data_IF_797870026790
#
_entry.id   IF_797870026790
#
_cell.length_a   1.000
_cell.length_b   1.000
_cell.length_c   1.000
_cell.angle_alpha   90.00
_cell.angle_beta   90.00
_cell.angle_gamma   90.00
#
_symmetry.space_group_name_H-M   'P 1'
#
loop_
_entity.id
_entity.type
_entity.pdbx_description
1 polymer ?
#
# COMPACT_ATOMS: atom_id res chain seq x y z
N UNK A 1 -8.89 14.76 15.79
CA UNK A 1 -9.86 14.46 14.60
C UNK A 1 -9.33 13.06 14.40
N UNK A 2 -10.46 12.21 13.89
CA UNK A 2 -10.27 10.60 13.56
C UNK A 2 -9.57 11.22 12.18
N UNK A 3 -8.96 9.94 11.89
CA UNK A 3 -7.85 9.82 10.30
C UNK A 3 -9.06 10.05 9.56
N UNK A 4 -8.31 10.55 8.45
CA UNK A 4 -9.66 10.29 7.29
C UNK A 4 -9.09 9.76 6.13
N UNK A 5 -9.40 8.69 5.37
CA UNK A 5 -8.54 8.39 4.25
C UNK A 5 -9.33 8.64 2.84
N UNK A 6 -8.51 9.27 1.66
CA UNK A 6 -8.95 10.07 0.99
C UNK A 6 -8.87 9.22 -0.94
N UNK A 7 -9.11 9.10 -1.46
CA UNK A 7 -9.84 8.05 -2.40
C UNK A 7 -9.79 8.87 -3.80
N UNK A 8 -8.46 8.55 -4.67
CA UNK A 8 -8.17 9.12 -5.76
C UNK A 8 -8.19 8.77 -6.96
N UNK A 9 -8.11 9.61 -8.21
CA UNK A 9 -7.25 8.91 -9.56
C UNK A 9 -6.17 9.74 -9.61
N UNK A 10 -5.73 9.07 -10.49
CA UNK A 10 -4.08 9.87 -10.67
C UNK A 10 -3.93 10.55 -12.38
N UNK A 11 -5.03 10.16 -12.71
CA UNK A 11 -5.04 10.81 -14.34
C UNK A 11 -4.13 10.03 -15.19
N UNK A 12 -3.88 8.89 -14.97
CA UNK A 12 -2.76 8.76 -15.78
C UNK A 12 -3.28 7.33 -16.32
N UNK A 13 -2.26 6.42 -17.23
CA UNK A 13 -2.59 4.96 -17.58
C UNK A 13 -2.33 4.54 -16.39
N UNK A 14 -2.48 2.95 -16.81
CA UNK A 14 -2.87 1.74 -15.76
C UNK A 14 -1.65 1.67 -15.05
N UNK A 15 -0.06 1.80 -15.51
CA UNK A 15 0.94 1.18 -14.96
C UNK A 15 1.58 2.39 -14.58
N UNK A 16 1.00 3.15 -14.11
CA UNK A 16 1.71 4.66 -13.30
C UNK A 16 1.48 4.36 -12.19
N UNK A 17 2.62 4.27 -11.70
CA UNK A 17 2.81 3.78 -10.24
C UNK A 17 3.83 4.31 -9.42
N UNK A 18 4.39 5.53 -9.75
CA UNK A 18 5.53 5.63 -9.28
C UNK A 18 4.94 7.64 -8.88
N UNK A 19 4.76 7.56 -7.43
CA UNK A 19 4.47 9.05 -7.36
C UNK A 19 4.75 9.04 -5.36
N UNK A 20 5.24 10.70 -5.32
CA UNK A 20 5.67 10.53 -3.77
C UNK A 20 4.36 11.46 -3.29
N UNK A 21 3.37 11.61 -3.89
CA UNK A 21 1.72 12.24 -3.77
C UNK A 21 0.88 11.12 -2.53
N UNK A 22 0.36 9.92 -2.87
CA UNK A 22 -0.07 8.95 -2.61
C UNK A 22 0.62 8.09 -1.77
N UNK A 23 -0.15 7.56 -1.12
CA UNK A 23 0.46 6.50 0.33
C UNK A 23 0.45 4.67 -0.61
N UNK A 24 -0.97 5.36 -1.47
CA UNK A 24 -1.06 3.93 -2.05
C UNK A 24 -1.09 4.21 -3.56
N UNK A 25 -0.78 3.29 -4.81
CA UNK A 25 -1.58 3.22 -5.67
C UNK A 25 -2.04 1.89 -6.08
N UNK A 26 -2.97 1.36 -7.10
CA UNK A 26 -3.82 0.71 -7.28
C UNK A 26 -3.36 0.38 -8.79
N UNK A 27 -2.42 0.25 -9.48
CA UNK A 27 -2.30 -0.31 -10.92
C UNK A 27 -3.79 -1.02 -11.78
N UNK A 28 -3.99 -0.65 -12.84
CA UNK A 28 -4.84 -1.26 -13.78
C UNK A 28 -5.18 -2.57 -13.86
N UNK A 29 -4.54 -3.37 -12.88
CA UNK A 29 -4.93 -5.16 -13.15
C UNK A 29 -5.39 -5.70 -11.49
N UNK A 30 -5.47 -4.21 -10.45
CA UNK A 30 -5.58 -4.38 -9.05
C UNK A 30 -3.78 -4.72 -8.38
N UNK A 31 -2.98 -4.61 -8.64
CA UNK A 31 -2.30 -4.78 -7.67
C UNK A 31 -1.76 -3.33 -6.90
N UNK A 32 -1.05 -3.90 -5.46
CA UNK A 32 -1.08 -2.59 -4.74
C UNK A 32 0.21 -2.06 -4.73
N UNK A 33 0.72 -1.04 -4.87
CA UNK A 33 1.73 -0.41 -4.71
C UNK A 33 2.09 0.70 -3.77
N UNK A 34 2.39 0.49 -2.76
CA UNK A 34 2.28 1.27 -1.36
C UNK A 34 3.78 1.79 -1.05
N UNK A 35 3.45 3.23 -1.00
CA UNK A 35 5.01 4.62 -1.11
C UNK A 35 5.65 4.48 0.13
N UNK A 36 4.05 4.71 0.76
CA UNK A 36 4.11 5.93 1.90
C UNK A 36 3.79 5.06 3.10
N UNK A 37 4.43 5.12 4.08
CA UNK A 37 3.58 4.86 5.44
C UNK A 37 2.01 5.52 6.00
N UNK A 38 1.00 4.44 6.08
CA UNK A 38 0.24 5.68 6.13
C UNK A 38 -0.35 5.82 8.01
N UNK A 39 1.36 5.98 8.62
CA UNK A 39 1.33 6.78 9.73
C UNK A 39 1.58 8.14 9.95
N UNK A 40 2.15 8.70 8.52
CA UNK A 40 2.44 10.20 8.19
C UNK A 40 1.27 10.89 7.57
N UNK A 41 1.70 12.20 7.48
CA UNK A 41 0.89 12.90 6.94
C UNK A 41 1.57 12.93 5.29
N UNK A 42 1.06 13.09 4.18
CA UNK A 42 1.63 13.28 2.51
C UNK A 42 1.42 14.81 2.26
N UNK A 43 2.17 15.80 2.15
CA UNK A 43 1.57 17.31 2.19
C UNK A 43 0.97 17.79 1.19
N UNK A 44 0.31 16.81 -0.19
CA UNK A 44 -0.09 17.56 -1.95
C UNK A 44 -0.80 16.41 -2.19
N UNK A 45 -1.99 15.47 -1.75
CA UNK A 45 -3.02 14.55 -2.36
C UNK A 45 -4.06 15.53 -2.38
N UNK A 46 -4.83 16.28 -0.81
CA UNK A 46 -6.06 16.86 -0.82
C UNK A 46 -5.68 18.38 -0.36
N UNK A 47 -6.43 19.15 -1.23
CA UNK A 47 -5.87 20.38 -0.69
C UNK A 47 -6.31 20.94 0.94
N UNK A 48 -5.77 21.39 1.64
CA UNK A 48 -6.68 21.96 3.33
C UNK A 48 -6.61 20.54 3.97
N UNK A 49 -6.63 19.05 3.21
CA UNK A 49 -7.19 18.36 4.13
C UNK A 49 -6.29 17.18 4.35
N UNK A 50 -4.86 17.35 3.84
CA UNK A 50 -3.62 16.28 4.20
C UNK A 50 -3.21 16.05 5.44
N UNK A 51 -3.79 16.81 6.54
CA UNK A 51 -3.22 16.28 7.97
C UNK A 51 -3.95 15.26 8.42
N UNK A 52 -3.44 14.13 9.17
CA UNK A 52 -3.58 13.01 9.68
C UNK A 52 -4.69 12.61 8.55
N UNK A 53 -4.57 12.22 7.64
CA UNK A 53 -4.53 11.75 6.25
C UNK A 53 -4.20 10.45 5.21
N UNK A 54 -4.63 9.72 4.96
CA UNK A 54 -4.56 8.83 4.33
C UNK A 54 -4.84 9.08 2.66
N UNK A 55 -3.87 8.48 1.82
CA UNK A 55 -4.48 9.03 0.72
C UNK A 55 -4.38 7.61 -0.55
N UNK A 56 -4.96 6.89 -1.12
CA UNK A 56 -4.62 6.26 -2.02
C UNK A 56 -5.70 6.40 -3.41
N UNK A 57 -4.82 5.78 -4.41
CA UNK A 57 -5.45 6.51 -5.65
C UNK A 57 -5.50 5.06 -6.48
N UNK A 58 -6.02 5.43 -7.53
CA UNK A 58 -6.07 4.23 -8.66
C UNK A 58 -5.60 4.71 -9.60
N UNK A 59 -4.53 4.18 -10.43
CA UNK A 59 -4.17 4.42 -11.77
C UNK A 59 -4.87 4.43 -12.97
N UNK A 60 -5.61 5.54 -13.06
CA UNK A 60 -6.65 5.50 -14.44
C UNK A 60 -6.84 6.80 -14.73
N UNK A 61 -8.14 6.70 -15.74
CA UNK A 61 -8.55 8.35 -16.18
C UNK A 61 -7.24 9.28 -17.02
N UNK A 62 -6.51 8.27 -17.36
CA UNK A 62 -5.31 8.89 -18.44
C UNK A 62 -5.86 9.07 -19.86
N UNK A 63 -6.78 8.54 -20.22
CA UNK A 63 -7.64 8.64 -21.56
C UNK A 63 -7.59 10.52 -22.18
N UNK A 64 -6.75 10.38 -23.15
CA UNK A 64 -6.91 11.17 -23.95
C UNK A 64 -7.84 11.34 -25.58
N UNK A 65 -8.19 12.20 -26.27
CA UNK A 65 -8.74 13.45 -25.39
C UNK A 65 -9.81 12.88 -24.28
N UNK A 66 -10.88 11.56 -24.38
CA UNK A 66 -11.64 11.71 -23.20
C UNK A 66 -11.47 10.88 -22.08
N UNK A 67 -10.95 11.25 -21.67
CA UNK A 67 -10.33 10.30 -19.52
C UNK A 67 -10.94 9.04 -19.69
N UNK A 68 -12.58 9.34 -19.81
CA UNK A 68 -13.47 8.23 -19.90
C UNK A 68 -13.16 6.84 -21.18
N UNK A 69 -11.83 6.82 -21.77
CA UNK A 69 -11.14 6.00 -22.32
C UNK A 69 -9.90 5.03 -21.94
N UNK A 70 -10.25 5.18 -20.31
CA UNK A 70 -9.12 4.41 -19.02
C UNK A 70 -9.89 4.19 -17.92
N UNK A 71 -11.45 4.73 -18.13
CA UNK A 71 -11.75 4.13 -16.72
C UNK A 71 -11.24 3.12 -15.59
N UNK A 72 -11.61 3.66 -14.33
CA UNK A 72 -11.24 2.48 -13.25
C UNK A 72 -11.31 1.33 -13.20
N UNK A 73 -10.69 0.44 -13.80
CA UNK A 73 -11.18 -0.87 -13.59
C UNK A 73 -12.05 -1.47 -12.45
N UNK A 74 -12.97 -2.92 -12.56
CA UNK A 74 -13.33 -3.14 -11.73
C UNK A 74 -12.28 -3.93 -10.37
N UNK A 75 -11.14 -4.67 -11.00
CA UNK A 75 -9.98 -4.42 -10.09
C UNK A 75 -9.41 -3.52 -9.50
N UNK A 76 -8.88 -2.75 -9.94
CA UNK A 76 -9.04 -0.94 -9.20
C UNK A 76 -9.65 -1.11 -8.04
N UNK A 77 -11.06 -0.71 -8.46
CA UNK A 77 -11.75 -0.69 -7.51
C UNK A 77 -12.49 -1.58 -6.37
N UNK A 78 -11.98 -3.11 -6.56
CA UNK A 78 -12.22 -4.06 -5.79
C UNK A 78 -10.84 -4.02 -4.85
N UNK A 79 -9.59 -3.59 -5.21
CA UNK A 79 -8.35 -3.29 -4.55
C UNK A 79 -7.96 -2.59 -3.49
N UNK A 80 -8.83 -1.41 -4.45
CA UNK A 80 -8.97 -0.15 -3.62
C UNK A 80 -9.51 -0.06 -2.14
N UNK A 81 -10.92 -0.84 -2.05
CA UNK A 81 -12.19 -1.18 -1.18
C UNK A 81 -10.84 -2.35 -0.27
N UNK A 82 -10.29 -3.28 -0.84
CA UNK A 82 -10.01 -3.95 0.23
C UNK A 82 -8.54 -3.44 0.60
N UNK A 83 -7.81 -2.84 0.13
CA UNK A 83 -6.84 -1.64 0.89
C UNK A 83 -7.48 -0.98 2.03
N UNK A 84 -8.74 -0.22 1.89
CA UNK A 84 -9.11 0.91 2.78
C UNK A 84 -10.06 -0.02 3.88
N UNK A 85 -10.33 -1.13 3.50
CA UNK A 85 -10.25 -2.02 4.88
C UNK A 85 -9.28 -2.58 5.51
N UNK A 86 -8.36 -2.88 4.84
CA UNK A 86 -7.47 -3.11 5.55
C UNK A 86 -6.99 -2.12 6.68
N UNK A 87 -6.71 -0.84 6.13
CA UNK A 87 -6.38 0.62 6.75
C UNK A 87 -7.06 1.06 8.33
N UNK A 88 -8.70 0.12 8.10
CA UNK A 88 -9.34 0.33 8.87
C UNK A 88 -9.87 -0.15 9.56
N UNK A 89 -9.42 -1.59 9.43
CA UNK A 89 -8.64 -2.48 10.61
C UNK A 89 -7.80 -2.39 11.11
N UNK A 90 -6.89 -1.78 11.20
CA UNK A 90 -5.62 -1.54 11.66
C UNK A 90 -5.66 -0.07 12.83
N UNK A 91 -6.56 0.62 12.65
CA UNK A 91 -7.21 1.07 13.33
C UNK A 91 -8.66 1.21 13.74
N UNK A 92 -8.28 -0.08 14.34
CA UNK A 92 -9.45 -0.33 15.01
C UNK A 92 -11.24 -0.27 14.38
N UNK A 93 -11.43 0.38 13.21
CA UNK A 93 -12.71 1.14 12.34
C UNK A 93 -13.49 -0.30 12.09
N UNK A 94 -14.63 -0.21 12.74
CA UNK A 94 -15.84 -1.36 12.62
C UNK A 94 -17.01 -0.33 11.02
N UNK A 95 -17.24 -1.89 10.34
CA UNK A 95 -18.30 -1.38 9.48
C UNK A 95 -19.37 0.52 9.72
N UNK A 96 -19.73 0.53 10.74
CA UNK A 96 -20.31 1.57 11.59
C UNK A 96 -19.36 2.98 11.28
N UNK A 97 -17.95 2.66 11.16
CA UNK A 97 -17.43 3.94 11.19
C UNK A 97 -17.15 4.49 9.65
N UNK A 98 -17.12 3.72 8.83
CA UNK A 98 -17.03 3.66 7.51
C UNK A 98 -18.10 4.50 7.11
N UNK A 99 -18.04 6.20 7.30
CA UNK A 99 -18.68 7.00 6.60
C UNK A 99 -18.18 8.41 5.88
N UNK A 100 -18.59 9.14 5.56
CA UNK A 100 -18.23 10.09 4.48
C UNK A 100 -17.13 11.46 5.24
N UNK A 101 -17.29 11.14 6.85
CA UNK A 101 -15.85 12.19 7.64
C UNK A 101 -14.38 11.19 7.86
N UNK A 102 -14.90 9.87 7.05
CA UNK A 102 -13.40 8.76 7.38
C UNK A 102 -13.35 8.50 6.44
N UNK A 103 -14.42 8.47 5.42
CA UNK A 103 -13.60 7.76 3.93
C UNK A 103 -14.48 8.81 2.82
N UNK A 104 -13.67 9.33 2.05
CA UNK A 104 -14.50 10.24 1.13
C UNK A 104 -13.25 10.30 -0.55
N UNK A 105 -13.82 10.38 -1.16
CA UNK A 105 -13.15 10.50 -2.54
C UNK A 105 -12.86 12.27 -2.43
N UNK A 106 -11.94 12.57 -3.60
CA UNK A 106 -11.47 13.68 -3.88
C UNK A 106 -12.70 14.48 -4.15
N UNK A 107 -13.37 13.92 -5.06
CA UNK A 107 -14.62 15.04 -5.44
C UNK A 107 -15.64 15.47 -4.49
N UNK A 108 -15.71 14.78 -3.12
CA UNK A 108 -16.56 14.51 -2.11
C UNK A 108 -15.85 15.68 -1.22
N UNK A 109 -14.52 15.30 -0.84
CA UNK A 109 -13.06 16.51 0.07
C UNK A 109 -13.45 17.96 -0.52
N UNK A 110 -13.33 17.99 -2.50
CA UNK A 110 -13.52 19.21 -2.95
C UNK A 110 -14.75 19.82 -3.04
N UNK A 111 -15.38 19.47 -2.53
CA UNK A 111 -17.13 19.81 -2.60
C UNK A 111 -17.18 19.92 -1.00
N UNK A 112 -16.61 19.52 0.20
CA UNK A 112 -16.96 20.06 1.59
C UNK A 112 -18.33 19.19 1.75
N UNK A 113 -18.38 17.86 1.49
CA UNK A 113 -19.82 17.17 1.50
C UNK A 113 -19.64 16.67 2.63
N UNK A 114 -19.04 16.59 3.53
CA UNK A 114 -18.44 16.25 5.38
C UNK A 114 -18.97 17.34 6.26
N UNK A 115 -19.82 18.49 5.63
CA UNK A 115 -19.83 19.52 6.29
C UNK A 115 -19.40 20.25 6.99
N UNK A 116 -17.39 20.33 6.45
CA UNK A 116 -16.33 21.45 7.13
C UNK A 116 -15.99 21.93 6.11
N UNK A 117 -16.91 23.44 5.43
CA UNK A 117 -16.20 24.46 5.04
C UNK A 117 -14.83 24.57 5.09
N UNK A 118 -13.61 23.70 4.38
CA UNK A 118 -12.35 23.80 4.15
C UNK A 118 -11.75 25.27 3.19
N UNK A 119 -12.46 25.21 2.55
CA UNK A 119 -12.36 25.88 1.36
C UNK A 119 -13.40 26.21 0.31
N UNK A 120 -13.30 27.04 -0.87
CA UNK A 120 -14.48 27.03 -2.19
C UNK A 120 -14.69 25.95 -2.43
N UNK A 121 -15.48 25.67 -3.23
CA UNK A 121 -16.04 24.27 -4.04
C UNK A 121 -15.25 24.34 -5.34
N UNK A 122 -14.32 23.64 -5.45
CA UNK A 122 -13.23 22.98 -6.23
C UNK A 122 -14.17 21.58 -6.76
N UNK A 123 -14.82 21.22 -6.20
CA UNK A 123 -15.53 19.80 -7.06
C UNK A 123 -16.09 19.65 -7.95
N UNK A 124 -16.74 18.50 -8.62
CA UNK A 124 -17.66 18.93 -9.62
C UNK A 124 -19.07 19.90 -10.05
N UNK A 125 -18.90 20.37 -11.29
CA UNK A 125 -19.98 21.10 -11.41
C UNK A 125 -21.24 20.51 -10.96
N UNK A 126 -21.32 19.01 -11.40
CA UNK A 126 -22.78 19.02 -11.07
C UNK A 126 -23.39 19.32 -9.59
N UNK A 127 -22.21 19.44 -8.70
CA UNK A 127 -22.46 19.87 -6.87
C UNK A 127 -21.90 21.13 -7.10
N UNK A 128 -22.12 21.92 -7.60
CA UNK A 128 -21.87 23.31 -7.62
C UNK A 128 -21.12 24.06 -7.57
N UNK A 129 -19.62 22.99 -7.87
CA UNK A 129 -18.33 23.59 -7.67
C UNK A 129 -17.61 24.11 -9.12
N UNK A 130 -16.33 24.66 -9.38
CA UNK A 130 -15.36 24.64 -10.28
C UNK A 130 -15.32 23.74 -11.58
N UNK A 131 -15.41 22.26 -10.65
CA UNK A 131 -14.74 20.99 -12.03
C UNK A 131 -13.38 20.46 -11.83
N UNK A 132 -12.53 20.95 -10.97
CA UNK A 132 -11.21 20.98 -11.05
C UNK A 132 -11.19 19.55 -10.43
N UNK A 133 -11.89 19.04 -9.36
CA UNK A 133 -11.93 17.74 -8.81
C UNK A 133 -13.07 16.74 -9.15
N UNK A 134 -13.18 15.70 -9.58
CA UNK A 134 -14.50 15.23 -9.48
C UNK A 134 -14.43 13.34 -9.46
N UNK A 135 -12.58 13.12 -9.22
CA UNK A 135 -12.11 11.64 -8.81
C UNK A 135 -13.81 10.70 -7.70
N UNK A 136 -13.79 10.20 -8.29
CA UNK A 136 -15.06 8.81 -7.99
C UNK A 136 -16.26 9.90 -7.76
N UNK A 137 -16.79 10.67 -8.38
CA UNK A 137 -17.94 11.01 -8.45
C UNK A 137 -18.66 10.00 -9.07
N UNK A 138 -18.38 9.32 -9.93
CA UNK A 138 -18.51 8.10 -10.86
C UNK A 138 -17.80 7.22 -11.14
N UNK A 139 -17.98 6.02 -10.81
CA UNK A 139 -17.34 4.72 -10.81
C UNK A 139 -17.13 4.12 -12.44
N UNK A 140 -17.95 4.70 -13.45
CA UNK A 140 -18.36 4.25 -14.28
C UNK A 140 -19.07 5.29 -15.86
N UNK A 141 -18.63 5.43 -16.78
CA UNK A 141 -19.03 7.03 -17.68
C UNK A 141 -20.36 6.53 -17.78
N UNK A 142 -21.51 7.48 -17.54
CA UNK A 142 -22.42 7.94 -17.39
C UNK A 142 -23.14 7.63 -16.01
N UNK A 143 -22.22 7.15 -15.42
CA UNK A 143 -23.02 6.46 -13.83
C UNK A 143 -23.55 7.04 -12.95
N UNK A 144 -24.08 6.69 -11.99
CA UNK A 144 -24.82 7.49 -10.64
C UNK A 144 -23.76 8.85 -10.38
N UNK A 145 -23.96 9.41 -9.50
CA UNK A 145 -23.51 10.60 -9.05
C UNK A 145 -22.68 10.12 -7.45
N UNK A 146 -22.50 9.27 -6.99
CA UNK A 146 -22.75 8.52 -5.76
C UNK A 146 -21.72 7.05 -5.78
N UNK A 147 -20.47 7.80 -6.23
CA UNK A 147 -19.95 6.41 -6.42
C UNK A 147 -18.87 6.38 -4.93
N UNK A 148 -18.75 7.70 -4.51
CA UNK A 148 -18.15 8.17 -2.95
C UNK A 148 -19.30 6.96 -1.83
N UNK A 149 -20.08 6.40 -2.02
CA UNK A 149 -21.17 6.10 -1.68
C UNK A 149 -21.53 4.31 -1.79
N UNK A 150 -20.89 3.89 -2.94
CA UNK A 150 -20.99 2.62 -3.68
C UNK A 150 -19.20 2.09 -3.21
N UNK A 151 -18.38 2.98 -3.27
CA UNK A 151 -16.99 2.63 -2.48
C UNK A 151 -17.17 2.30 -0.75
N UNK A 152 -17.84 3.44 -0.29
CA UNK A 152 -18.06 3.21 1.19
C UNK A 152 -18.77 1.48 1.48
N UNK A 153 -19.81 1.66 0.79
CA UNK A 153 -20.54 -0.10 0.94
C UNK A 153 -19.92 -0.97 0.52
N UNK A 154 -19.23 -1.09 0.15
CA UNK A 154 -18.05 -2.19 -0.81
C UNK A 154 -17.10 -2.86 1.00
N UNK A 155 -16.68 -1.26 1.30
CA UNK A 155 -15.96 -1.41 2.44
C UNK A 155 -16.56 -1.60 3.83
N UNK A 156 -17.49 -1.42 3.80
CA UNK A 156 -18.57 -1.71 4.98
C UNK A 156 -18.69 -3.02 4.52
N UNK A 157 -19.13 -3.98 3.40
CA UNK A 157 -18.94 -5.51 3.39
C UNK A 157 -17.95 -6.10 3.81
N UNK A 158 -16.60 -5.23 3.13
CA UNK A 158 -16.02 -5.83 3.88
C UNK A 158 -15.09 -6.20 4.88
N UNK A 159 -15.66 -4.97 5.87
CA UNK A 159 -15.19 -4.87 7.22
C UNK A 159 -16.34 -5.87 8.20
N UNK A 160 -17.76 -6.29 7.44
CA UNK A 160 -18.65 -6.98 8.22
C UNK A 160 -18.30 -8.26 8.09
N UNK A 161 -17.64 -8.49 7.47
CA UNK A 161 -16.64 -10.58 7.13
C UNK A 161 -15.90 -10.44 8.21
N UNK A 162 -15.86 -11.77 9.17
CA UNK A 162 -14.61 -11.98 9.26
C UNK A 162 -13.58 -12.02 8.20
N UNK A 163 -12.36 -11.73 8.52
CA UNK A 163 -11.20 -11.19 7.07
C UNK A 163 -11.43 -13.05 6.59
N UNK A 164 -11.67 -13.55 5.15
CA UNK A 164 -12.01 -14.35 4.71
C UNK A 164 -10.17 -14.38 4.05
N UNK A 165 -9.62 -15.84 4.52
CA UNK A 165 -8.44 -16.00 3.39
C UNK A 165 -9.37 -16.00 2.03
N UNK A 166 -8.48 -15.18 1.07
CA UNK A 166 -9.10 -15.13 0.13
C UNK A 166 -9.24 -16.51 -0.62
N UNK A 167 -10.50 -16.30 -1.21
CA UNK A 167 -11.46 -17.54 -1.58
C UNK A 167 -10.63 -17.74 -3.48
N UNK A 168 -9.55 -18.23 -3.31
CA UNK A 168 -8.85 -18.72 -4.53
C UNK A 168 -7.40 -19.51 -4.72
N UNK A 169 -6.48 -19.14 -3.75
CA UNK A 169 -5.20 -18.89 -3.18
C UNK A 169 -5.05 -19.72 -2.26
N UNK A 170 -4.17 -21.17 -1.72
CA UNK A 170 -3.58 -21.28 -0.60
C UNK A 170 -2.38 -20.53 -0.01
N UNK A 171 -2.63 -20.20 1.40
CA UNK A 171 -1.63 -19.63 1.62
C UNK A 171 -0.01 -19.56 1.72
N UNK A 172 0.65 -18.70 1.24
CA UNK A 172 2.05 -19.51 0.94
C UNK A 172 2.34 -20.31 1.98
N UNK A 173 3.10 -21.69 1.87
CA UNK A 173 3.58 -22.78 2.65
C UNK A 173 4.80 -22.87 2.50
N UNK A 174 6.05 -22.52 3.14
CA UNK A 174 7.29 -23.33 3.24
C UNK A 174 7.06 -24.48 2.86
N UNK A 175 8.02 -25.34 2.10
CA UNK A 175 8.18 -26.48 1.06
C UNK A 175 9.13 -27.04 2.19
N UNK A 176 10.26 -26.56 2.15
CA UNK A 176 11.89 -26.71 2.42
C UNK A 176 12.56 -25.83 3.62
N UNK A 177 12.77 -26.19 4.64
CA UNK A 177 13.90 -25.48 5.35
C UNK A 177 15.75 -25.57 4.53
N UNK A 178 16.41 -24.97 4.26
CA UNK A 178 17.42 -25.30 4.23
C UNK A 178 18.66 -23.90 4.69
N UNK A 179 19.95 -23.90 4.30
CA UNK A 179 20.81 -22.81 4.56
C UNK A 179 21.57 -22.22 3.46
N UNK A 180 21.84 -20.82 3.39
CA UNK A 180 22.58 -20.37 1.86
C UNK A 180 23.87 -19.26 3.18
N UNK A 181 24.78 -19.23 2.36
CA UNK A 181 25.95 -18.67 2.24
C UNK A 181 25.01 -17.40 2.27
N UNK A 182 25.83 -16.44 3.41
CA UNK A 182 25.27 -14.72 3.43
C UNK A 182 26.68 -13.85 4.25
N UNK A 183 27.43 -13.20 3.66
CA UNK A 183 28.41 -12.61 3.89
C UNK A 183 29.66 -13.44 4.96
N UNK A 184 29.78 -14.88 4.23
CA UNK A 184 30.85 -15.93 4.73
C UNK A 184 30.29 -16.43 6.16
N UNK A 185 28.95 -16.15 6.40
CA UNK A 185 27.95 -17.43 7.30
C UNK A 185 27.30 -18.24 7.18
N UNK A 186 26.48 -19.04 7.83
CA UNK A 186 25.44 -19.93 7.45
C UNK A 186 23.96 -19.22 7.90
N UNK A 187 23.12 -18.31 6.52
CA UNK A 187 21.90 -17.63 6.88
C UNK A 187 20.84 -19.20 6.75
N UNK A 188 19.86 -19.37 7.67
CA UNK A 188 18.69 -20.10 7.76
C UNK A 188 17.48 -19.59 6.79
N UNK A 189 16.91 -20.31 5.82
CA UNK A 189 16.20 -20.04 4.94
C UNK A 189 14.58 -21.17 5.02
N UNK A 190 13.81 -20.56 4.41
CA UNK A 190 12.66 -21.57 4.41
C UNK A 190 12.27 -21.21 2.70
N UNK A 191 11.98 -22.32 1.61
CA UNK A 191 11.87 -22.09 0.60
C UNK A 191 10.48 -22.27 0.16
N UNK A 192 9.70 -21.81 -0.58
CA UNK A 192 8.22 -22.08 -1.36
C UNK A 192 8.17 -22.41 -1.97
N UNK A 193 7.01 -22.86 -2.72
CA UNK A 193 6.72 -23.58 -3.79
C UNK A 193 7.47 -22.97 -5.40
N UNK A 194 7.37 -22.17 -5.29
CA UNK A 194 8.48 -21.16 -6.36
C UNK A 194 9.95 -21.43 -6.60
N UNK A 195 10.06 -21.75 -5.27
CA UNK A 195 11.19 -21.68 -4.88
C UNK A 195 12.06 -20.38 -4.98
N UNK A 196 11.57 -19.70 -4.28
CA UNK A 196 11.82 -18.43 -3.15
C UNK A 196 12.23 -18.42 -2.04
N UNK A 197 13.68 -17.96 -1.37
CA UNK A 197 14.08 -18.04 -0.83
C UNK A 197 13.13 -16.54 0.53
N UNK A 198 13.02 -17.56 2.02
CA UNK A 198 12.58 -16.41 3.10
C UNK A 198 13.27 -16.31 3.81
N UNK A 199 13.49 -15.55 4.73
CA UNK A 199 14.37 -15.55 5.70
C UNK A 199 14.05 -14.22 6.89
N UNK A 200 13.76 -14.87 7.84
CA UNK A 200 13.74 -13.57 9.44
C UNK A 200 14.35 -12.60 8.94
N UNK A 201 13.11 -11.40 8.75
CA UNK A 201 14.14 -10.04 8.70
C UNK A 201 14.61 -9.64 10.18
N UNK A 202 14.54 -10.29 10.97
CA UNK A 202 15.84 -9.96 12.21
C UNK A 202 17.22 -10.27 11.88
N UNK A 203 16.86 -11.68 10.97
CA UNK A 203 18.26 -12.36 11.09
C UNK A 203 19.42 -11.85 9.80
N UNK A 204 18.23 -11.19 8.93
CA UNK A 204 19.08 -11.17 7.92
C UNK A 204 19.32 -9.07 8.54
N UNK A 205 18.63 -8.35 9.13
CA UNK A 205 19.02 -7.01 9.80
C UNK A 205 20.49 -7.17 10.52
N UNK A 206 20.48 -7.68 11.58
CA UNK A 206 21.34 -8.36 11.94
C UNK A 206 22.74 -9.08 11.95
N UNK A 207 22.13 -9.37 10.20
CA UNK A 207 23.90 -9.71 9.29
C UNK A 207 24.28 -8.92 9.20
N UNK A 208 23.70 -8.01 8.63
CA UNK A 208 24.48 -7.06 7.72
C UNK A 208 24.56 -5.66 8.62
N UNK A 209 23.97 -5.35 10.33
CA UNK A 209 24.48 -4.61 11.22
C UNK A 209 23.48 -3.47 11.06
N UNK A 210 22.54 -3.67 10.46
CA UNK A 210 21.84 -2.72 10.10
C UNK A 210 20.77 -2.39 11.62
N UNK A 211 20.51 -0.93 11.85
CA UNK A 211 19.77 -0.64 13.12
C UNK A 211 18.34 -0.62 12.74
N UNK A 212 17.47 -1.48 14.31
CA UNK A 212 16.28 -1.41 13.71
C UNK A 212 15.26 -1.26 14.90
N UNK A 213 14.02 -0.84 14.10
CA UNK A 213 13.38 -1.03 15.72
C UNK A 213 11.70 -1.64 15.30
N UNK A 214 11.53 -2.46 16.21
CA UNK A 214 10.12 -3.37 15.86
C UNK A 214 8.97 -2.69 16.64
N UNK A 215 7.92 -2.07 15.73
CA UNK A 215 6.84 -1.62 16.19
C UNK A 215 5.62 -2.74 16.06
N UNK A 216 5.42 -3.40 17.55
CA UNK A 216 4.24 -4.50 17.29
C UNK A 216 2.64 -4.06 17.27
N UNK A 217 2.60 -2.64 17.62
CA UNK A 217 1.34 -2.38 17.20
C UNK A 217 0.77 -1.82 15.62
N UNK A 218 2.29 -1.77 14.81
CA UNK A 218 1.72 -1.59 13.32
C UNK A 218 2.22 -2.03 12.43
N UNK A 219 2.72 -3.35 13.18
CA UNK A 219 3.26 -4.44 12.40
C UNK A 219 4.69 -4.23 12.00
N UNK A 220 5.77 -3.11 12.40
CA UNK A 220 6.46 -2.69 11.34
C UNK A 220 7.85 -2.64 11.84
N UNK A 221 8.69 -2.83 10.97
CA UNK A 221 10.68 -3.09 11.16
C UNK A 221 10.60 -1.14 10.92
N UNK A 222 11.77 -0.37 11.81
CA UNK A 222 11.76 0.71 11.43
C UNK A 222 13.08 1.00 11.57
N UNK A 223 13.57 1.00 10.17
CA UNK A 223 14.94 0.85 9.95
C UNK A 223 15.72 2.55 10.47
N UNK A 224 16.42 2.42 10.91
CA UNK A 224 17.52 3.89 11.64
C UNK A 224 18.74 4.57 10.43
N UNK A 225 18.37 3.81 9.35
CA UNK A 225 19.26 3.73 8.23
C UNK A 225 18.99 5.31 7.00
N UNK A 226 20.07 6.13 6.88
CA UNK A 226 18.82 7.38 5.88
C UNK A 226 19.57 7.31 4.42
N UNK A 227 20.42 5.88 4.52
CA UNK A 227 21.20 5.78 3.00
C UNK A 227 20.15 5.02 1.82
N UNK A 228 19.23 4.18 2.67
CA UNK A 228 18.11 3.36 1.53
C UNK A 228 17.72 4.12 0.63
N UNK A 229 17.31 3.73 -0.62
CA UNK A 229 16.22 4.24 -1.57
C UNK A 229 15.27 3.62 -2.04
N UNK A 230 14.31 3.73 -1.54
CA UNK A 230 13.06 2.37 -1.48
C UNK A 230 12.99 2.36 -2.86
N UNK A 231 13.48 1.19 -3.77
CA UNK A 231 12.69 0.60 -5.29
C UNK A 231 11.32 0.70 -6.22
N UNK A 232 10.50 0.98 -4.74
CA UNK A 232 8.98 0.45 -5.03
C UNK A 232 8.76 -0.58 -6.16
N UNK A 233 9.29 -1.31 -5.34
CA UNK A 233 9.04 -2.60 -6.70
C UNK A 233 7.69 -2.82 -7.03
N UNK A 234 7.29 -3.16 -7.98
CA UNK A 234 6.26 -3.91 -8.95
C UNK A 234 5.90 -5.53 -8.21
N UNK A 235 6.54 -5.55 -7.84
CA UNK A 235 6.32 -7.26 -7.43
C UNK A 235 6.33 -7.73 -5.82
N UNK A 236 6.23 -6.89 -4.92
CA UNK A 236 6.15 -6.35 -4.00
C UNK A 236 5.34 -7.51 -2.77
N UNK A 237 5.37 -7.78 -2.11
CA UNK A 237 3.90 -9.05 -1.54
C UNK A 237 3.03 -8.44 -1.19
N UNK A 238 1.80 -9.23 -1.77
CA UNK A 238 0.58 -8.73 -2.14
C UNK A 238 -0.63 -9.32 -0.81
N UNK A 239 -1.47 -8.91 -0.28
CA UNK A 239 -2.38 -9.33 0.78
C UNK A 239 -2.85 -10.70 0.22
N UNK A 240 -2.68 -11.00 -0.89
CA UNK A 240 -3.60 -12.10 -2.20
C UNK A 240 -2.27 -13.44 -1.03
N UNK A 241 -0.99 -13.23 -0.37
CA UNK A 241 0.00 -14.29 -0.31
C UNK A 241 -0.65 -15.00 1.02
N UNK A 242 -2.06 -14.68 1.66
CA UNK A 242 -2.67 -15.26 2.36
C UNK A 242 -2.11 -15.16 4.01
N UNK A 243 -1.23 -14.36 4.17
CA UNK A 243 -0.48 -14.19 5.83
C UNK A 243 -0.77 -12.62 6.28
N UNK A 244 -0.86 -12.57 7.33
CA UNK A 244 -0.67 -11.46 7.50
C UNK A 244 0.51 -10.69 7.32
N UNK A 245 0.11 -9.18 6.95
CA UNK A 245 1.82 -8.59 6.59
C UNK A 245 2.13 -7.44 7.70
N UNK A 246 3.55 -7.99 7.30
CA UNK A 246 4.31 -6.35 8.01
C UNK A 246 5.19 -5.30 7.30
N UNK A 247 5.61 -4.51 7.67
CA UNK A 247 6.17 -3.23 6.68
C UNK A 247 7.52 -3.04 7.21
N UNK A 248 8.35 -2.66 6.36
CA UNK A 248 9.95 -2.38 6.87
C UNK A 248 9.92 -1.06 5.91
N UNK A 249 10.36 -0.02 7.04
CA UNK A 249 10.32 1.33 6.18
C UNK A 249 11.19 2.36 7.11
N UNK A 250 11.60 3.36 6.48
CA UNK A 250 12.47 4.37 7.05
C UNK A 250 12.22 5.09 8.52
N UNK A 251 13.03 5.03 9.25
CA UNK A 251 13.14 6.05 10.26
C UNK A 251 12.96 7.80 9.55
N UNK A 252 12.05 8.29 10.31
CA UNK A 252 12.05 10.04 9.97
C UNK A 252 11.36 10.24 8.13
N UNK A 253 11.21 11.77 7.96
CA UNK A 253 10.74 12.21 7.02
C UNK A 253 8.92 11.52 6.19
N UNK A 254 9.15 11.04 4.66
CA UNK A 254 7.76 10.74 4.32
C UNK A 254 8.01 8.78 4.56
N UNK A 255 8.43 8.75 5.77
CA UNK A 255 8.54 7.18 6.16
C UNK A 255 8.39 6.12 4.79
N UNK A 256 8.88 5.89 3.53
CA UNK A 256 8.64 5.11 2.72
C UNK A 256 8.91 3.98 3.30
N UNK A 257 8.29 3.17 2.50
CA UNK A 257 7.92 1.88 2.49
C UNK A 257 9.21 1.01 2.17
N UNK A 258 10.39 0.57 2.66
CA UNK A 258 11.37 -0.35 1.66
C UNK A 258 10.78 -1.69 1.28
N UNK A 259 10.27 -2.87 2.17
CA UNK A 259 9.98 -3.87 1.09
C UNK A 259 8.96 -4.54 3.10
N UNK A 260 7.85 -5.08 2.09
CA UNK A 260 7.11 -5.83 3.10
C UNK A 260 7.23 -7.70 3.11
N UNK A 261 6.87 -7.91 3.97
CA UNK A 261 7.08 -9.46 4.50
C UNK A 261 5.97 -10.22 5.12
N UNK A 262 6.24 -11.47 5.44
CA UNK A 262 4.68 -11.69 6.09
C UNK A 262 4.75 -11.95 7.51
N UNK A 263 3.76 -11.99 8.38
CA UNK A 263 3.72 -12.53 9.96
C UNK A 263 3.57 -13.80 9.71
N UNK A 264 4.16 -14.60 10.63
CA UNK A 264 3.88 -16.25 10.44
C UNK A 264 4.81 -16.56 11.80
N UNK A 265 3.79 -17.29 12.73
CA UNK A 265 4.33 -17.37 13.85
C UNK A 265 4.65 -16.23 14.72
N UNK A 266 4.11 -15.16 14.43
CA UNK A 266 4.98 -13.82 15.58
C UNK A 266 5.91 -13.56 14.96
N UNK A 267 6.17 -14.09 14.07
CA UNK A 267 7.66 -13.90 13.44
C UNK A 267 7.77 -13.13 12.11
N UNK A 268 8.52 -12.26 11.87
CA UNK A 268 8.57 -11.35 10.59
C UNK A 268 9.56 -12.39 9.44
N UNK A 269 8.93 -12.41 8.08
CA UNK A 269 9.74 -13.47 7.04
C UNK A 269 9.86 -12.15 5.59
N UNK A 270 11.02 -11.95 5.53
CA UNK A 270 10.69 -11.18 4.15
C UNK A 270 11.48 -12.36 2.94
N UNK A 271 11.30 -11.89 1.96
CA UNK A 271 12.32 -12.65 0.34
C UNK A 271 13.27 -12.17 0.49
N UNK A 272 14.66 -12.93 0.55
CA UNK A 272 15.85 -12.69 1.14
C UNK A 272 16.61 -11.80 -0.24
N UNK A 273 15.97 -12.18 -1.42
CA UNK A 273 16.71 -11.44 -2.97
C UNK A 273 16.01 -10.01 -2.33
N UNK A 274 14.81 -9.85 -2.28
CA UNK A 274 14.09 -8.48 -2.14
C UNK A 274 14.72 -7.65 -1.14
N UNK A 275 15.21 -8.02 0.18
CA UNK A 275 16.13 -7.52 0.79
C UNK A 275 17.27 -7.45 0.51
N UNK A 276 17.87 -8.20 0.22
CA UNK A 276 19.12 -7.90 -0.80
C UNK A 276 19.18 -6.70 -1.75
N UNK A 277 18.42 -6.79 -2.71
CA UNK A 277 17.85 -5.39 -3.27
C UNK A 277 17.95 -4.23 -2.91
N UNK A 278 16.94 -3.99 -2.35
CA UNK A 278 16.68 -2.83 -1.37
C UNK A 278 17.64 -2.40 -0.44
N UNK A 279 18.38 -3.06 0.14
CA UNK A 279 19.87 -2.75 0.85
C UNK A 279 21.23 -2.64 0.07
N UNK A 280 21.18 -2.92 -0.87
CA UNK A 280 22.33 -2.62 -1.92
C UNK A 280 23.77 -4.00 -1.99
N UNK A 281 22.83 -4.92 -1.33
CA UNK A 281 23.74 -6.18 -1.11
C UNK A 281 23.76 -7.35 -2.34
N UNK A 282 24.72 -7.63 -2.61
CA UNK A 282 25.24 -8.03 -3.73
C UNK A 282 24.55 -9.83 -3.31
N UNK A 283 23.99 -9.96 -4.37
CA UNK A 283 23.51 -11.66 -4.66
C UNK A 283 24.27 -12.49 -5.73
N UNK A 284 24.31 -13.64 -5.47
CA UNK A 284 25.27 -14.73 -5.95
C UNK A 284 24.12 -15.69 -6.47
N UNK A 285 24.42 -16.26 -7.75
CA UNK A 285 22.75 -16.97 -8.06
C UNK A 285 23.42 -18.77 -8.51
N UNK A 286 24.83 -18.91 -8.19
CA UNK A 286 25.34 -20.09 -8.12
C UNK A 286 26.48 -20.55 -7.41
N UNK A 287 26.00 -20.96 -6.36
CA UNK A 287 25.23 -21.19 -5.54
C UNK A 287 24.15 -19.84 -4.97
N UNK A 288 22.87 -19.83 -5.17
CA UNK A 288 22.39 -18.47 -4.34
C UNK A 288 22.77 -17.98 -2.95
N UNK A 289 23.19 -17.00 -2.83
CA UNK A 289 24.27 -16.56 -1.84
C UNK A 289 24.15 -15.37 -1.65
N UNK A 290 25.18 -14.71 -0.73
CA UNK A 290 24.58 -13.07 -0.79
C UNK A 290 25.86 -12.48 -0.11
N UNK A 291 26.49 -11.75 -0.52
CA UNK A 291 28.23 -10.83 -0.53
C UNK A 291 27.52 -9.76 0.68
N UNK A 292 28.65 -8.67 0.25
CA UNK A 292 28.65 -7.75 1.33
C UNK A 292 27.78 -6.19 0.94
N UNK A 293 27.04 -5.79 1.42
CA UNK A 293 26.35 -4.65 1.69
C UNK A 293 27.37 -3.45 0.63
N UNK A 294 27.05 -2.68 -0.70
CA UNK A 294 27.52 -1.74 -1.21
C UNK A 294 27.56 -1.06 -0.71
N UNK A 295 28.26 -0.35 -0.13
CA UNK A 295 28.96 1.25 0.35
C UNK A 295 28.45 1.77 1.87
N UNK A 296 28.70 0.50 2.73
CA UNK A 296 29.13 0.44 3.60
C UNK A 296 30.37 0.03 3.98
#
# INVERSE_FOLDING_TARGET
MAPTIYLHWSATPYNWVRSGLYHTIVAGDGHLHRLHSYTIDLNAHTWRRNSNAVAISCACMGGRPDPWSMPPTEAQIEAMCREVAAVARSWDWQAADIRIERVMTHAEAASNRDGRVMHDNYGPVAWGGTGERWDFMQLRKGGPADGGEELRRRVRALLSVEPDPDPGQPALAFRRRATMAARGTELAVEIDANGTSWALAADLLSLYDIPYEWNPAQRRILIGSTDIAPTYREDGVQASIGHPLFEMGLQGGNAPVILRGILRNDRAWCRVLEFAEEFGITAFFQPFALGERRGG
#
